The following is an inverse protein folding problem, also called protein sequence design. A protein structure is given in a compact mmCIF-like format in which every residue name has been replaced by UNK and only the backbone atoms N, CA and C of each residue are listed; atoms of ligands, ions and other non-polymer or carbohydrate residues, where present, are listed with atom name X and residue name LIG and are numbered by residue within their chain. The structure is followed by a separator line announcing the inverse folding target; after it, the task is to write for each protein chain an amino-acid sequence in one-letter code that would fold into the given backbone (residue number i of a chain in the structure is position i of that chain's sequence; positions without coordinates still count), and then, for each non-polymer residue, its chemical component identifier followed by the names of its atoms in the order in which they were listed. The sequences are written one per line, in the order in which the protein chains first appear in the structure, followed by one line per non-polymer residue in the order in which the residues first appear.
data_IF_082095989040
#
_entry.id   IF_082095989040
#
_cell.length_a   1.000
_cell.length_b   1.000
_cell.length_c   1.000
_cell.angle_alpha   90.00
_cell.angle_beta   90.00
_cell.angle_gamma   90.00
#
_symmetry.space_group_name_H-M   'P 1'
#
loop_
_entity.id
_entity.type
_entity.pdbx_description
1 polymer ?
#
# COMPACT_ATOMS: atom_id res chain seq x y z
N UNK A 1 -9.22 -6.05 17.03
CA UNK A 1 -9.73 -5.14 16.18
C UNK A 1 -9.71 -5.17 14.61
N UNK A 2 -10.43 -4.72 13.52
CA UNK A 2 -9.94 -5.31 12.32
C UNK A 2 -9.39 -3.94 11.66
N UNK A 3 -8.64 -4.45 10.96
CA UNK A 3 -8.12 -3.39 10.13
C UNK A 3 -8.77 -3.58 8.48
N UNK A 4 -8.87 -2.25 8.09
CA UNK A 4 -9.14 -1.84 6.69
C UNK A 4 -8.36 -0.77 6.09
N UNK A 5 -8.43 -1.18 4.85
CA UNK A 5 -7.05 -0.41 4.01
C UNK A 5 -8.32 0.94 3.33
N UNK A 6 -8.35 1.70 2.84
CA UNK A 6 -9.28 2.87 2.01
C UNK A 6 -8.12 3.22 0.83
N UNK A 7 -8.22 2.61 -0.44
CA UNK A 7 -7.48 3.52 -1.50
C UNK A 7 -8.42 4.38 -1.87
N UNK A 8 -8.14 5.74 -2.49
CA UNK A 8 -8.81 6.67 -3.55
C UNK A 8 -8.02 6.84 -4.61
N UNK A 9 -8.45 6.79 -5.73
CA UNK A 9 -7.74 6.73 -7.04
C UNK A 9 -8.19 7.92 -7.94
N UNK A 10 -7.72 8.51 -8.46
CA UNK A 10 -8.34 9.54 -8.94
C UNK A 10 -8.18 9.25 -10.81
N UNK A 11 -9.31 9.02 -11.58
CA UNK A 11 -8.87 8.60 -13.20
C UNK A 11 -8.20 9.89 -13.88
N UNK A 12 -7.51 9.78 -15.12
CA UNK A 12 -8.06 10.60 -16.28
C UNK A 12 -8.85 12.09 -15.94
N UNK A 13 -9.87 11.37 -16.26
CA UNK A 13 -11.29 11.73 -16.43
C UNK A 13 -11.71 12.80 -15.08
N UNK A 14 -10.91 12.82 -14.02
CA UNK A 14 -11.12 13.53 -13.19
C UNK A 14 -12.29 12.63 -11.96
N UNK A 15 -12.86 11.99 -12.54
CA UNK A 15 -13.65 10.81 -11.50
C UNK A 15 -12.34 10.12 -10.58
N UNK A 16 -12.90 10.17 -9.09
CA UNK A 16 -12.35 9.53 -7.94
C UNK A 16 -13.96 8.68 -7.57
N UNK A 17 -12.78 7.12 -7.28
CA UNK A 17 -13.04 6.40 -6.91
C UNK A 17 -12.38 6.03 -5.45
N UNK A 18 -13.32 5.03 -4.79
CA UNK A 18 -12.81 5.28 -2.84
C UNK A 18 -13.45 3.76 -2.87
N UNK A 19 -12.29 2.82 -2.73
CA UNK A 19 -12.58 1.41 -2.69
C UNK A 19 -11.99 0.95 -0.95
N UNK A 20 -12.60 0.00 -0.71
CA UNK A 20 -12.41 -0.34 0.71
C UNK A 20 -12.10 -1.83 1.09
N UNK A 21 -10.90 -2.59 1.28
CA UNK A 21 -10.59 -3.62 1.26
C UNK A 21 -10.69 -4.14 2.82
N UNK A 22 -11.18 -4.92 3.35
CA UNK A 22 -11.18 -5.43 4.50
C UNK A 22 -9.90 -6.26 4.62
N UNK A 23 -8.48 -6.45 5.78
CA UNK A 23 -8.10 -6.74 5.43
C UNK A 23 -8.15 -8.20 6.71
N UNK A 24 -7.12 -9.31 6.00
CA UNK A 24 -7.31 -10.96 6.79
C UNK A 24 -5.97 -11.09 8.11
N UNK A 25 -6.24 -11.48 9.19
CA UNK A 25 -5.58 -11.59 10.55
C UNK A 25 -4.27 -11.44 9.81
N UNK A 26 -3.67 -12.34 9.05
CA UNK A 26 -2.27 -12.31 8.74
C UNK A 26 -1.79 -11.69 7.39
N UNK A 27 -2.69 -10.34 7.25
CA UNK A 27 -1.98 -9.48 6.17
C UNK A 27 -1.62 -8.23 6.83
N UNK A 28 -1.04 -7.32 6.14
CA UNK A 28 -0.16 -6.29 6.89
C UNK A 28 0.07 -5.66 4.98
N UNK A 29 -0.59 -4.19 5.30
CA UNK A 29 -0.39 -3.46 3.93
C UNK A 29 0.54 -2.53 4.52
N UNK A 30 1.54 -2.16 3.37
CA UNK A 30 2.43 -0.91 3.37
C UNK A 30 2.37 0.00 2.59
N UNK A 31 2.57 0.86 2.51
CA UNK A 31 2.57 1.94 1.57
C UNK A 31 3.69 2.19 1.29
N UNK A 32 4.38 2.32 0.07
CA UNK A 32 5.87 2.60 -0.10
C UNK A 32 5.77 4.07 -1.30
N UNK A 33 6.85 5.05 -1.76
CA UNK A 33 7.02 5.39 -2.62
C UNK A 33 8.09 4.89 -3.48
N UNK A 34 7.41 4.62 -4.91
CA UNK A 34 8.55 4.02 -5.12
C UNK A 34 8.28 4.33 -6.95
N UNK A 35 8.62 4.56 -8.28
CA UNK A 35 8.79 4.52 -9.40
C UNK A 35 8.53 3.09 -10.22
N UNK A 36 8.87 2.02 -9.45
CA UNK A 36 8.60 0.81 -10.25
C UNK A 36 8.52 -0.30 -8.99
N UNK A 37 7.88 -1.41 -9.44
CA UNK A 37 7.32 -2.61 -8.46
C UNK A 37 8.75 -2.52 -7.99
N UNK A 38 9.98 -2.91 -8.68
CA UNK A 38 11.11 -3.50 -8.37
C UNK A 38 11.37 -2.66 -7.66
N UNK A 39 11.48 -1.49 -7.05
CA UNK A 39 12.20 -0.21 -6.20
C UNK A 39 11.41 -0.45 -5.28
N UNK A 40 10.00 -0.73 -5.76
CA UNK A 40 8.88 -0.25 -4.27
C UNK A 40 9.39 -1.80 -3.18
N UNK A 41 9.77 -2.70 -4.05
CA UNK A 41 10.15 -4.01 -3.07
C UNK A 41 11.84 -3.57 -2.12
N UNK A 42 12.70 -3.27 -2.88
CA UNK A 42 13.60 -3.11 -2.43
C UNK A 42 13.85 -1.97 -1.08
N UNK A 43 12.96 -1.02 -1.24
CA UNK A 43 12.41 -0.13 -0.36
C UNK A 43 12.02 -0.68 1.11
N UNK A 44 11.00 -1.32 1.10
CA UNK A 44 10.16 -2.32 1.98
C UNK A 44 12.14 -3.26 2.22
N UNK A 45 12.25 -4.12 1.57
CA UNK A 45 13.70 -4.60 1.99
C UNK A 45 14.45 -3.77 2.86
N UNK A 46 14.87 -2.91 2.66
CA UNK A 46 15.94 -1.92 3.26
C UNK A 46 15.52 -1.24 4.51
N UNK A 47 14.08 -0.89 4.54
CA UNK A 47 13.19 -0.62 5.88
C UNK A 47 13.33 -1.90 6.91
N UNK A 48 13.18 -2.85 6.30
CA UNK A 48 12.33 -3.94 7.59
C UNK A 48 14.23 -4.36 7.83
N UNK A 49 15.37 -4.21 7.07
CA UNK A 49 16.65 -4.65 7.78
C UNK A 49 17.04 -3.27 8.74
N UNK A 50 16.67 -2.30 8.34
CA UNK A 50 17.26 -1.25 9.30
C UNK A 50 16.27 -1.08 10.81
N UNK A 51 14.74 -1.77 10.65
CA UNK A 51 14.48 -1.84 11.73
C UNK A 51 14.91 -2.78 12.79
N UNK A 52 16.15 -3.92 12.48
CA UNK A 52 16.07 -5.26 13.32
C UNK A 52 17.80 -5.07 13.92
#
# INVERSE_FOLDING_TARGET
MTQYLITTFTDSTGQTFTEVIKTRHNQTFTVVEADSKGEALKIYEEVEDEAN
#
